data_IF_365552119672
#
_entry.id   IF_365552119672
#
_cell.length_a   1.000
_cell.length_b   1.000
_cell.length_c   1.000
_cell.angle_alpha   90.00
_cell.angle_beta   90.00
_cell.angle_gamma   90.00
#
_symmetry.space_group_name_H-M   'P 1'
#
loop_
_entity.id
_entity.type
_entity.pdbx_description
1 polymer ?
#
# COMPACT_ATOMS: atom_id res chain seq x y z
N UNK A 1 -28.07 -28.53 33.94
CA UNK A 1 -26.76 -27.95 34.46
C UNK A 1 -25.96 -29.10 34.95
N UNK A 2 -25.39 -29.68 33.34
CA UNK A 2 -24.66 -30.91 33.58
C UNK A 2 -23.89 -31.18 31.97
N UNK A 3 -23.39 -30.40 32.05
CA UNK A 3 -22.42 -30.70 30.54
C UNK A 3 -20.95 -29.50 29.88
N UNK A 4 -21.27 -28.86 30.72
CA UNK A 4 -19.52 -28.02 30.87
C UNK A 4 -18.19 -28.33 31.94
N UNK A 5 -19.39 -28.61 32.48
CA UNK A 5 -18.18 -29.34 33.54
C UNK A 5 -17.04 -30.03 33.33
N UNK A 6 -16.96 -30.28 32.58
CA UNK A 6 -16.00 -31.67 32.04
C UNK A 6 -15.37 -31.33 30.94
N UNK A 7 -16.02 -30.43 30.27
CA UNK A 7 -14.49 -30.36 28.92
C UNK A 7 -13.38 -29.00 29.40
N UNK A 8 -13.69 -28.50 30.68
CA UNK A 8 -12.30 -27.90 31.20
C UNK A 8 -11.49 -28.56 31.92
N UNK A 9 -11.57 -29.91 32.21
CA UNK A 9 -10.46 -30.70 32.53
C UNK A 9 -9.37 -31.68 31.72
N UNK A 10 -9.76 -31.40 30.53
CA UNK A 10 -8.67 -31.99 28.94
C UNK A 10 -7.57 -31.41 28.71
N UNK A 11 -7.89 -29.84 29.37
CA UNK A 11 -6.95 -28.70 28.32
C UNK A 11 -5.65 -28.44 29.91
N UNK A 12 -5.18 -29.29 30.43
CA UNK A 12 -4.34 -29.10 31.58
C UNK A 12 -3.82 -27.41 32.24
N UNK A 13 -5.05 -26.89 32.50
CA UNK A 13 -4.60 -25.57 33.13
C UNK A 13 -4.68 -25.79 34.85
N UNK A 14 -3.21 -26.76 35.83
CA UNK A 14 -3.35 -26.73 37.01
C UNK A 14 -2.97 -25.15 37.44
N UNK A 15 -3.77 -24.86 38.43
CA UNK A 15 -3.12 -23.88 39.40
C UNK A 15 -1.94 -24.13 39.84
N UNK A 16 -0.77 -22.25 39.69
CA UNK A 16 0.01 -23.02 41.13
C UNK A 16 -0.41 -21.58 41.43
N UNK A 17 -0.15 -21.76 42.96
CA UNK A 17 0.06 -20.77 44.30
C UNK A 17 0.88 -19.88 44.17
N UNK A 18 1.01 -18.22 44.51
CA UNK A 18 1.70 -17.31 45.14
C UNK A 18 2.70 -18.10 46.07
N UNK A 19 3.97 -17.38 46.07
CA UNK A 19 4.56 -16.79 46.55
C UNK A 19 5.06 -15.18 46.73
N UNK A 20 5.06 -14.45 47.87
CA UNK A 20 5.40 -13.00 47.92
C UNK A 20 6.98 -13.51 48.53
N UNK A 21 7.76 -12.37 47.74
CA UNK A 21 9.14 -12.24 48.51
C UNK A 21 9.22 -10.43 48.17
N UNK A 22 8.64 -9.78 49.37
CA UNK A 22 8.73 -8.85 49.57
C UNK A 22 10.58 -8.21 49.35
N UNK A 23 10.86 -7.17 48.86
CA UNK A 23 12.80 -6.64 48.93
C UNK A 23 12.36 -5.28 48.82
N UNK A 24 12.89 -4.79 49.74
CA UNK A 24 12.52 -3.48 50.55
C UNK A 24 13.84 -2.27 49.94
N UNK A 25 13.02 -1.13 49.49
CA UNK A 25 13.24 0.02 49.04
C UNK A 25 14.78 0.40 49.57
N UNK A 26 15.44 1.00 49.06
CA UNK A 26 16.32 2.60 49.70
C UNK A 26 16.89 3.44 48.34
N UNK A 27 16.11 4.34 48.37
CA UNK A 27 15.99 5.74 48.13
C UNK A 27 17.55 6.59 48.72
N UNK A 28 18.14 6.73 47.60
CA UNK A 28 18.88 8.32 48.22
C UNK A 28 19.48 8.61 46.88
N UNK A 29 18.98 10.55 46.59
CA UNK A 29 19.22 11.09 45.50
C UNK A 29 20.72 11.80 45.53
N UNK A 30 21.13 12.10 43.81
CA UNK A 30 22.25 12.22 43.94
C UNK A 30 21.45 13.93 42.98
N UNK A 31 22.43 15.26 43.51
CA UNK A 31 22.77 16.07 43.19
C UNK A 31 23.35 16.70 41.24
N UNK A 32 22.73 17.90 41.23
CA UNK A 32 22.62 18.63 40.48
C UNK A 32 24.35 19.62 41.00
N UNK A 33 24.76 19.84 39.74
CA UNK A 33 26.13 20.37 39.26
C UNK A 33 26.09 21.24 37.92
N UNK A 34 25.78 21.88 37.44
CA UNK A 34 26.29 23.20 37.07
C UNK A 34 27.26 23.38 36.22
N UNK A 35 26.61 23.91 34.60
CA UNK A 35 27.46 25.19 34.01
C UNK A 35 29.15 24.73 33.58
N UNK A 36 29.43 25.30 32.18
CA UNK A 36 29.92 26.37 31.16
C UNK A 36 29.30 26.65 30.01
N UNK A 37 28.82 27.52 29.71
CA UNK A 37 29.38 28.05 28.20
C UNK A 37 30.74 28.37 28.22
N UNK A 38 31.51 29.10 27.16
CA UNK A 38 31.56 30.13 26.55
C UNK A 38 31.07 30.29 25.36
N UNK A 39 30.95 32.04 25.56
CA UNK A 39 30.44 32.82 24.08
C UNK A 39 31.65 33.05 23.28
N UNK A 40 30.97 33.25 21.72
CA UNK A 40 31.01 34.84 21.52
C UNK A 40 32.53 35.03 20.64
N UNK A 41 32.58 35.73 19.38
CA UNK A 41 32.74 36.35 18.49
C UNK A 41 33.23 36.37 16.90
N UNK A 42 31.94 36.31 15.84
CA UNK A 42 31.82 37.97 15.75
C UNK A 42 33.24 37.76 14.65
N UNK A 43 33.10 38.10 13.36
CA UNK A 43 33.40 39.62 12.60
C UNK A 43 32.89 39.08 11.10
N UNK A 44 32.33 40.14 10.98
CA UNK A 44 31.78 40.63 9.49
C UNK A 44 32.70 41.45 8.58
N UNK A 45 32.76 41.35 7.44
CA UNK A 45 33.14 42.50 6.62
C UNK A 45 33.12 41.91 4.88
N UNK A 46 32.21 42.29 3.86
CA UNK A 46 32.03 43.01 3.26
C UNK A 46 32.64 43.24 2.27
N UNK A 47 32.45 43.64 1.06
CA UNK A 47 32.71 44.41 -0.26
C UNK A 47 32.22 43.57 -1.96
N UNK A 48 31.38 44.05 -2.42
CA UNK A 48 30.85 45.50 -3.19
C UNK A 48 31.33 44.79 -4.68
N UNK A 49 30.39 44.89 -5.85
CA UNK A 49 30.85 45.48 -6.93
C UNK A 49 31.60 44.88 -7.75
N UNK A 50 30.66 44.88 -9.35
CA UNK A 50 30.68 45.65 -10.37
C UNK A 50 30.34 44.98 -11.44
N UNK A 51 28.82 44.88 -11.66
CA UNK A 51 28.79 45.49 -13.29
C UNK A 51 29.69 45.66 -14.15
N UNK A 52 29.17 44.83 -15.55
CA UNK A 52 28.75 45.94 -16.95
C UNK A 52 28.21 44.75 -18.11
N UNK A 53 27.31 44.83 -18.75
CA UNK A 53 26.50 45.29 -20.16
C UNK A 53 27.39 45.65 -20.96
N UNK A 54 26.67 45.28 -22.13
CA UNK A 54 26.28 45.29 -23.35
C UNK A 54 26.73 44.08 -24.27
N UNK A 55 25.57 44.31 -25.25
CA UNK A 55 24.76 45.01 -26.00
C UNK A 55 24.62 43.99 -27.30
N UNK A 56 23.68 43.86 -27.73
CA UNK A 56 22.81 44.35 -29.14
C UNK A 56 23.96 44.01 -30.63
N UNK A 57 23.68 43.16 -31.18
CA UNK A 57 23.71 43.57 -33.05
C UNK A 57 22.81 42.70 -33.49
N UNK A 58 21.40 43.41 -34.01
CA UNK A 58 20.98 43.11 -35.66
C UNK A 58 21.47 43.04 -37.04
N UNK A 59 21.36 42.03 -37.38
CA UNK A 59 21.61 42.67 -39.37
C UNK A 59 20.00 41.74 -39.70
N UNK A 60 19.26 42.80 -40.35
CA UNK A 60 18.50 42.18 -41.39
C UNK A 60 18.93 42.36 -42.92
N UNK A 61 18.29 41.66 -43.27
CA UNK A 61 18.67 42.30 -45.26
C UNK A 61 17.05 41.17 -45.47
N UNK A 62 16.22 41.74 -46.21
CA UNK A 62 15.41 41.58 -47.45
C UNK A 62 15.88 41.07 -48.68
N UNK A 63 15.00 40.19 -49.32
CA UNK A 63 15.12 40.47 -50.77
C UNK A 63 13.48 39.62 -51.39
N UNK A 64 12.89 40.65 -51.84
CA UNK A 64 11.62 40.35 -52.79
C UNK A 64 11.64 39.35 -53.73
N UNK A 65 10.13 38.43 -53.74
CA UNK A 65 9.91 38.44 -54.92
C UNK A 65 8.62 37.69 -55.22
N UNK A 66 7.43 38.49 -55.63
CA UNK A 66 6.37 37.88 -56.35
C UNK A 66 5.99 38.07 -57.47
N UNK A 67 5.16 37.70 -58.40
CA UNK A 67 3.85 36.82 -57.80
C UNK A 67 3.32 35.53 -58.88
N UNK A 68 2.48 34.63 -58.88
CA UNK A 68 1.48 34.34 -60.02
C UNK A 68 0.52 33.28 -59.82
N UNK A 69 -0.57 33.76 -59.18
CA UNK A 69 -1.84 32.41 -59.77
C UNK A 69 -2.39 31.51 -59.45
N UNK A 70 -3.33 30.95 -58.84
CA UNK A 70 -5.01 30.72 -59.06
C UNK A 70 -5.39 30.24 -57.53
N UNK A 71 -6.21 30.45 -57.45
CA UNK A 71 -7.32 29.56 -56.65
C UNK A 71 -7.74 28.46 -56.82
N UNK A 72 -7.70 26.93 -56.20
CA UNK A 72 -8.16 26.06 -56.08
C UNK A 72 -8.63 25.70 -54.38
N UNK A 73 -9.96 26.09 -54.24
CA UNK A 73 -10.62 26.09 -52.69
C UNK A 73 -10.85 24.40 -52.91
N UNK A 74 -10.05 23.34 -52.07
CA UNK A 74 -10.45 21.92 -51.71
C UNK A 74 -10.80 22.04 -50.46
N UNK A 75 -12.03 22.10 -50.21
CA UNK A 75 -12.83 21.78 -48.67
C UNK A 75 -12.16 19.99 -48.23
N UNK A 76 -11.21 20.14 -47.71
CA UNK A 76 -10.40 18.60 -47.27
C UNK A 76 -11.53 18.83 -45.48
N UNK A 77 -12.92 18.07 -45.93
CA UNK A 77 -13.28 17.37 -44.49
C UNK A 77 -12.55 16.42 -44.10
N UNK A 78 -11.66 16.71 -42.89
CA UNK A 78 -10.95 15.40 -42.49
C UNK A 78 -12.17 14.29 -41.51
N UNK A 79 -12.46 13.97 -42.50
CA UNK A 79 -13.08 12.47 -41.90
C UNK A 79 -12.47 12.18 -40.74
N UNK A 80 -12.87 12.08 -39.72
CA UNK A 80 -12.08 11.66 -37.90
C UNK A 80 -12.25 10.47 -38.05
N UNK A 81 -11.59 9.32 -38.67
CA UNK A 81 -11.28 7.93 -38.59
C UNK A 81 -11.69 7.64 -37.66
N UNK A 82 -12.58 6.21 -37.57
CA UNK A 82 -12.41 5.79 -36.12
C UNK A 82 -11.60 5.22 -35.41
N UNK A 83 -11.46 5.50 -34.27
CA UNK A 83 -10.12 5.01 -34.00
C UNK A 83 -10.25 3.30 -33.67
N UNK A 84 -8.95 2.92 -34.51
CA UNK A 84 -8.84 1.57 -34.56
C UNK A 84 -9.26 0.56 -32.72
N UNK A 85 -10.83 0.16 -32.96
CA UNK A 85 -11.01 -0.87 -31.86
C UNK A 85 -9.65 -1.96 -31.74
N UNK A 86 -8.79 -1.91 -30.81
CA UNK A 86 -8.01 -3.15 -30.53
C UNK A 86 -8.79 -4.31 -30.32
N UNK A 87 -8.96 -5.40 -30.79
CA UNK A 87 -9.57 -6.35 -30.67
C UNK A 87 -8.66 -7.19 -29.78
N UNK A 88 -9.23 -6.57 -27.85
CA UNK A 88 -8.72 -7.42 -27.27
C UNK A 88 -9.61 -9.00 -26.82
N UNK A 89 -9.44 -10.00 -26.23
CA UNK A 89 -9.99 -10.77 -25.77
C UNK A 89 -11.41 -10.73 -24.94
N UNK A 90 -11.29 -9.25 -25.13
CA UNK A 90 -12.75 -9.05 -23.87
C UNK A 90 -12.27 -9.30 -22.39
N UNK A 91 -11.21 -10.07 -21.62
CA UNK A 91 -10.41 -10.65 -20.66
C UNK A 91 -8.94 -9.65 -20.19
N UNK A 92 -9.37 -9.55 -18.92
CA UNK A 92 -7.73 -9.11 -18.63
C UNK A 92 -7.06 -10.39 -18.18
N UNK A 93 -5.81 -10.23 -18.89
CA UNK A 93 -4.84 -11.11 -18.34
C UNK A 93 -3.92 -10.58 -17.04
N UNK A 94 -4.13 -11.36 -16.21
CA UNK A 94 -3.35 -10.69 -14.88
C UNK A 94 -2.28 -11.31 -14.54
N UNK A 95 -0.80 -10.93 -14.88
CA UNK A 95 0.56 -11.48 -14.87
C UNK A 95 0.65 -11.36 -12.77
N UNK A 96 1.16 -12.21 -12.32
CA UNK A 96 1.48 -11.80 -10.88
C UNK A 96 2.83 -12.59 -10.80
N UNK A 97 3.76 -11.40 -10.45
CA UNK A 97 5.12 -11.58 -10.65
C UNK A 97 5.66 -11.81 -9.08
N UNK A 98 6.25 -12.41 -7.89
CA UNK A 98 6.56 -12.68 -6.87
C UNK A 98 8.11 -13.12 -6.89
N UNK A 99 8.51 -11.64 -6.38
CA UNK A 99 10.22 -11.41 -6.37
C UNK A 99 10.42 -11.57 -4.86
N UNK A 100 11.05 -13.11 -4.13
CA UNK A 100 11.41 -13.09 -2.86
C UNK A 100 12.67 -13.04 -2.60
N UNK A 101 13.47 -12.22 -1.93
CA UNK A 101 14.77 -12.39 -1.46
C UNK A 101 14.55 -13.45 -0.28
N UNK A 102 16.00 -15.05 -0.82
CA UNK A 102 16.19 -15.65 -0.28
C UNK A 102 17.33 -15.82 0.38
N UNK A 103 18.16 -14.80 0.83
CA UNK A 103 19.33 -14.65 1.31
C UNK A 103 19.02 -14.86 2.86
N UNK A 104 20.40 -15.24 3.37
CA UNK A 104 20.70 -15.66 4.97
C UNK A 104 19.99 -14.96 5.65
N UNK A 105 19.71 -13.31 5.74
CA UNK A 105 19.17 -12.69 6.60
C UNK A 105 17.57 -12.57 6.62
N UNK A 106 17.58 -13.11 5.51
CA UNK A 106 15.70 -14.10 5.57
C UNK A 106 15.23 -15.27 6.47
N UNK A 107 16.75 -15.58 7.51
CA UNK A 107 16.35 -16.73 7.82
C UNK A 107 15.13 -16.94 8.99
N UNK A 108 15.22 -15.90 9.96
CA UNK A 108 14.51 -15.53 10.65
C UNK A 108 12.56 -14.97 10.43
N UNK A 109 12.95 -14.89 9.15
CA UNK A 109 11.24 -14.62 8.82
C UNK A 109 10.76 -15.80 7.79
N UNK A 110 11.60 -16.95 7.74
CA UNK A 110 11.11 -18.21 7.06
C UNK A 110 10.10 -18.75 7.31
N UNK A 111 9.02 -18.82 8.43
CA UNK A 111 7.80 -19.33 8.59
C UNK A 111 6.85 -18.17 7.53
N UNK A 112 7.30 -16.99 7.88
CA UNK A 112 5.96 -15.69 7.74
C UNK A 112 5.83 -15.46 6.66
N UNK A 113 7.65 -15.68 5.75
CA UNK A 113 7.10 -15.60 4.42
C UNK A 113 7.15 -16.76 3.62
N UNK A 114 7.33 -17.97 3.86
CA UNK A 114 6.60 -18.97 3.37
C UNK A 114 5.07 -19.31 3.56
N UNK A 115 4.19 -19.10 4.66
CA UNK A 115 2.82 -18.28 4.94
C UNK A 115 2.13 -17.32 4.10
N UNK A 116 3.00 -16.08 3.88
CA UNK A 116 2.34 -14.93 3.03
C UNK A 116 2.52 -15.51 2.07
N UNK A 117 3.45 -15.73 1.54
CA UNK A 117 3.18 -16.56 -0.33
C UNK A 117 2.42 -17.69 -0.57
N UNK A 118 2.11 -18.21 0.56
CA UNK A 118 0.83 -19.87 0.24
C UNK A 118 -0.56 -18.76 0.49
N UNK A 119 -0.82 -17.46 1.46
CA UNK A 119 -1.97 -16.66 0.80
C UNK A 119 -2.36 -15.95 0.14
N UNK A 120 -0.83 -15.58 -0.55
CA UNK A 120 -1.15 -14.42 -1.17
C UNK A 120 -1.51 -15.36 -2.96
N UNK A 121 -1.25 -16.53 -3.13
CA UNK A 121 -1.63 -17.56 -4.15
C UNK A 121 -2.97 -18.08 -3.87
N UNK A 122 -3.06 -18.23 -2.54
CA UNK A 122 -4.94 -18.30 -2.05
C UNK A 122 -5.73 -16.92 -2.43
N UNK A 123 -5.24 -15.89 -2.46
CA UNK A 123 -5.84 -14.83 -2.86
C UNK A 123 -6.09 -14.84 -4.08
N UNK A 124 -4.94 -15.16 -4.98
CA UNK A 124 -5.11 -14.91 -6.63
C UNK A 124 -5.81 -15.93 -7.01
N UNK A 125 -5.92 -17.48 -6.30
CA UNK A 125 -6.82 -18.11 -6.88
C UNK A 125 -8.48 -18.22 -6.49
N UNK A 126 -8.50 -16.95 -5.60
CA UNK A 126 -9.89 -16.62 -5.08
C UNK A 126 -10.52 -15.75 -6.31
N UNK A 127 -9.81 -14.70 -6.59
CA UNK A 127 -9.98 -13.79 -7.67
C UNK A 127 -9.81 -14.23 -8.72
N UNK A 128 -9.47 -15.16 -9.22
CA UNK A 128 -9.85 -16.16 -10.57
C UNK A 128 -10.77 -16.89 -9.90
N UNK A 129 -11.52 -17.63 -8.81
CA UNK A 129 -12.93 -18.29 -8.80
C UNK A 129 -13.86 -17.03 -9.19
N UNK A 130 -13.50 -15.82 -8.43
CA UNK A 130 -14.73 -14.63 -8.18
C UNK A 130 -14.78 -14.28 -9.73
N UNK A 131 -13.77 -13.47 -10.27
CA UNK A 131 -13.60 -12.91 -11.17
C UNK A 131 -13.08 -13.45 -12.69
N UNK A 132 -13.61 -14.78 -12.72
CA UNK A 132 -12.54 -15.75 -14.12
C UNK A 132 -13.45 -15.50 -15.08
N UNK A 133 -14.43 -15.04 -15.08
CA UNK A 133 -15.06 -14.44 -16.70
C UNK A 133 -14.54 -13.55 -17.13
N UNK A 134 -14.35 -12.21 -16.17
CA UNK A 134 -13.38 -11.12 -17.00
C UNK A 134 -12.02 -11.10 -16.65
N UNK A 135 -10.94 -11.69 -16.02
CA UNK A 135 -9.77 -11.84 -15.70
C UNK A 135 -9.66 -13.60 -15.72
N UNK A 136 -8.18 -13.53 -16.48
CA UNK A 136 -7.35 -14.96 -16.55
C UNK A 136 -5.62 -14.55 -15.24
N UNK A 137 -5.76 -15.39 -14.23
CA UNK A 137 -4.62 -14.95 -13.43
C UNK A 137 -3.34 -15.72 -13.57
N UNK A 138 -2.20 -15.75 -13.90
CA UNK A 138 -0.90 -16.22 -14.13
C UNK A 138 -0.57 -15.78 -12.85
N UNK A 139 0.78 -16.94 -12.37
CA UNK A 139 2.28 -16.71 -11.53
C UNK A 139 2.26 -16.98 -12.49
N UNK A 140 4.34 -16.27 -11.73
CA UNK A 140 5.55 -16.26 -12.06
C UNK A 140 5.57 -16.08 -10.17
N UNK A 141 6.84 -16.84 -9.81
CA UNK A 141 7.66 -16.73 -8.53
C UNK A 141 8.90 -16.89 -8.96
N UNK A 142 9.99 -15.95 -8.44
CA UNK A 142 11.12 -16.34 -8.15
C UNK A 142 11.75 -16.27 -7.41
N UNK A 143 12.58 -16.54 -6.28
CA UNK A 143 13.41 -16.73 -5.36
C UNK A 143 14.79 -15.85 -5.58
N UNK A 144 15.73 -15.57 -5.17
CA UNK A 144 17.05 -15.11 -5.49
C UNK A 144 17.79 -14.97 -4.12
N UNK A 145 19.13 -15.61 -4.14
CA UNK A 145 20.15 -15.30 -3.30
C UNK A 145 21.77 -15.66 -3.90
N UNK A 146 22.57 -15.46 -3.56
CA UNK A 146 23.76 -15.71 -4.04
C UNK A 146 24.49 -17.00 -3.08
N UNK A 147 25.22 -18.24 -4.50
CA UNK A 147 25.52 -19.36 -4.27
C UNK A 147 27.02 -18.91 -4.35
N UNK A 148 28.20 -19.16 -3.92
CA UNK A 148 29.40 -19.02 -3.96
C UNK A 148 30.12 -17.58 -4.20
N UNK A 149 29.16 -16.73 -4.03
CA UNK A 149 29.38 -15.48 -4.13
C UNK A 149 28.71 -15.10 -5.85
N UNK A 150 27.90 -15.64 -6.08
CA UNK A 150 27.27 -15.89 -7.54
C UNK A 150 26.00 -15.58 -7.16
N UNK A 151 25.38 -14.61 -8.28
CA UNK A 151 23.37 -14.65 -8.14
C UNK A 151 23.38 -15.20 -8.78
N UNK A 152 22.11 -16.22 -7.86
CA UNK A 152 21.35 -17.14 -8.32
C UNK A 152 19.72 -16.35 -8.42
N UNK A 153 19.45 -16.49 -9.03
CA UNK A 153 17.92 -16.01 -9.67
C UNK A 153 17.31 -17.62 -10.23
N UNK A 154 16.30 -17.81 -9.52
CA UNK A 154 15.65 -18.76 -9.45
C UNK A 154 14.06 -18.68 -9.65
N UNK A 155 13.53 -19.49 -11.05
CA UNK A 155 12.43 -19.20 -11.76
C UNK A 155 11.84 -20.50 -11.10
N UNK A 156 10.72 -20.26 -10.29
CA UNK A 156 10.35 -21.63 -9.37
C UNK A 156 8.63 -21.79 -10.21
N UNK A 157 7.92 -20.89 -10.26
CA UNK A 157 6.51 -20.98 -11.23
C UNK A 157 6.86 -19.89 -12.30
N UNK A 158 6.78 -20.00 -13.62
CA UNK A 158 7.02 -19.20 -15.01
C UNK A 158 5.34 -19.23 -15.57
N UNK A 159 4.66 -18.27 -15.29
CA UNK A 159 3.51 -17.93 -16.03
C UNK A 159 2.52 -19.12 -16.16
N UNK A 160 2.77 -19.65 -14.87
CA UNK A 160 1.63 -20.77 -14.73
C UNK A 160 0.35 -20.09 -14.41
N UNK A 161 -0.94 -20.56 -15.19
CA UNK A 161 -2.42 -20.68 -14.63
C UNK A 161 -2.75 -20.87 -13.30
N UNK A 162 -3.24 -19.96 -12.05
CA UNK A 162 -3.04 -20.19 -10.76
C UNK A 162 -4.16 -21.37 -9.91
N UNK A 163 -5.10 -21.79 -11.44
CA UNK A 163 -5.56 -22.85 -11.09
C UNK A 163 -4.42 -23.95 -11.25
N UNK A 164 -3.49 -24.20 -11.91
CA UNK A 164 -2.90 -25.22 -11.62
C UNK A 164 -1.40 -25.20 -10.48
N UNK A 165 -1.22 -24.19 -10.25
CA UNK A 165 -0.27 -23.53 -8.97
C UNK A 165 -0.45 -24.80 -7.32
N UNK A 166 0.38 -25.55 -7.45
CA UNK A 166 0.19 -26.26 -5.83
C UNK A 166 0.79 -25.02 -4.75
N UNK A 167 0.79 -25.33 -3.51
CA UNK A 167 1.30 -24.73 -2.25
C UNK A 167 2.93 -24.85 -2.26
N UNK A 168 3.36 -23.55 -2.02
CA UNK A 168 4.89 -23.74 -1.86
C UNK A 168 5.16 -23.96 -1.06
N UNK A 169 6.53 -24.82 -1.05
CA UNK A 169 7.19 -25.34 0.15
C UNK A 169 8.85 -25.20 0.26
N UNK A 170 9.32 -24.91 -1.07
CA UNK A 170 11.22 -25.19 -0.83
C UNK A 170 11.45 -23.77 -0.73
N UNK A 171 11.25 -23.00 0.53
CA UNK A 171 11.92 -22.12 0.73
C UNK A 171 12.83 -22.18 1.57
N UNK A 172 14.42 -21.91 1.77
CA UNK A 172 15.51 -22.18 1.98
C UNK A 172 16.67 -20.90 2.14
N UNK A 173 16.30 -19.51 3.10
CA UNK A 173 17.34 -18.96 3.01
C UNK A 173 18.83 -19.13 3.13
N UNK A 174 19.63 -18.31 2.44
CA UNK A 174 20.76 -18.53 2.47
C UNK A 174 21.99 -17.75 1.28
N UNK A 175 22.93 -17.36 1.59
CA UNK A 175 23.63 -16.09 0.97
C UNK A 175 23.72 -14.65 0.74
N UNK A 176 24.17 -14.20 -0.02
CA UNK A 176 24.28 -12.88 -0.48
C UNK A 176 22.32 -12.37 -0.95
N UNK A 177 22.81 -11.06 -1.15
CA UNK A 177 20.99 -10.62 -1.66
C UNK A 177 21.06 -9.77 -3.26
N UNK A 178 21.37 -10.51 -4.49
CA UNK A 178 21.62 -9.87 -5.42
C UNK A 178 20.23 -9.42 -6.31
N UNK A 179 20.13 -8.22 -5.70
CA UNK A 179 18.46 -7.59 -5.91
C UNK A 179 18.38 -7.19 -6.69
N UNK A 180 19.03 -6.27 -7.64
CA UNK A 180 19.06 -5.58 -8.99
C UNK A 180 19.14 -7.04 -9.96
N UNK A 181 19.90 -7.82 -9.80
CA UNK A 181 20.31 -8.66 -11.03
C UNK A 181 18.58 -9.88 -10.95
N UNK A 182 18.29 -10.06 -9.86
CA UNK A 182 16.69 -10.70 -9.95
C UNK A 182 15.51 -10.13 -10.34
N UNK A 183 15.77 -9.05 -9.83
CA UNK A 183 14.52 -7.68 -10.94
C UNK A 183 14.80 -8.02 -11.89
N UNK A 184 15.37 -6.82 -12.78
CA UNK A 184 16.26 -6.98 -13.86
C UNK A 184 16.04 -8.57 -14.97
N UNK A 185 16.67 -9.07 -14.33
CA UNK A 185 15.98 -10.64 -15.16
C UNK A 185 14.35 -11.06 -15.26
N UNK A 186 13.52 -11.19 -13.53
CA UNK A 186 12.53 -11.19 -14.14
C UNK A 186 11.33 -10.35 -14.83
N UNK A 187 11.69 -9.00 -14.74
CA UNK A 187 10.98 -7.84 -14.92
C UNK A 187 11.36 -8.07 -16.51
N UNK A 188 12.54 -8.12 -17.21
CA UNK A 188 12.60 -8.52 -18.69
C UNK A 188 12.33 -9.80 -19.44
N UNK A 189 12.29 -11.10 -18.27
CA UNK A 189 11.59 -12.21 -18.83
C UNK A 189 10.19 -11.89 -19.02
N UNK A 190 9.15 -11.49 -18.38
CA UNK A 190 8.16 -11.59 -18.00
C UNK A 190 7.63 -10.76 -19.25
N UNK A 191 8.44 -9.72 -19.66
CA UNK A 191 7.94 -8.43 -20.42
C UNK A 191 7.94 -9.14 -21.74
N UNK A 192 9.25 -9.64 -22.24
CA UNK A 192 9.22 -10.51 -23.13
C UNK A 192 8.29 -11.87 -23.32
N UNK A 193 7.53 -12.01 -22.42
CA UNK A 193 6.56 -13.05 -22.56
C UNK A 193 5.21 -12.66 -22.78
N UNK A 194 5.11 -11.64 -22.42
CA UNK A 194 3.68 -10.93 -22.22
C UNK A 194 3.70 -9.98 -23.64
N UNK A 195 4.58 -9.80 -24.40
CA UNK A 195 4.82 -8.92 -25.48
C UNK A 195 3.66 -9.28 -26.11
N UNK A 196 2.97 -8.51 -26.84
CA UNK A 196 1.56 -8.33 -28.06
C UNK A 196 0.76 -8.72 -27.31
N UNK A 197 0.20 -8.85 -26.08
CA UNK A 197 -0.91 -9.41 -25.50
C UNK A 197 -1.34 -7.84 -24.88
N UNK A 198 -2.49 -7.44 -25.86
CA UNK A 198 -3.20 -6.28 -25.28
C UNK A 198 -4.19 -5.81 -24.12
N UNK A 199 -4.00 -7.36 -23.68
CA UNK A 199 -5.29 -7.05 -22.27
C UNK A 199 -4.38 -7.61 -21.13
N UNK A 200 -3.08 -7.47 -21.13
CA UNK A 200 -1.68 -7.58 -20.49
C UNK A 200 -1.79 -6.98 -19.03
N UNK A 201 -2.00 -7.37 -18.03
CA UNK A 201 -1.89 -6.65 -16.53
C UNK A 201 -0.84 -7.15 -15.97
N UNK A 202 0.51 -6.41 -15.40
CA UNK A 202 1.32 -6.89 -14.18
C UNK A 202 1.19 -6.78 -12.69
N UNK A 203 1.22 -7.19 -12.30
CA UNK A 203 1.64 -7.12 -10.88
C UNK A 203 2.66 -7.51 -10.28
N UNK A 204 2.92 -7.04 -10.00
CA UNK A 204 5.21 -7.32 -9.23
C UNK A 204 5.32 -6.91 -7.47
N UNK A 205 5.52 -7.89 -6.96
CA UNK A 205 5.68 -8.11 -6.10
C UNK A 205 6.84 -8.12 -5.36
N UNK A 206 8.05 -7.64 -4.39
CA UNK A 206 9.38 -7.79 -4.36
C UNK A 206 9.47 -7.65 -2.94
N UNK A 207 9.85 -8.91 -2.30
CA UNK A 207 10.34 -8.75 -0.61
C UNK A 207 11.47 -9.42 -0.59
N UNK A 208 12.31 -8.18 0.37
CA UNK A 208 13.81 -8.34 1.11
C UNK A 208 13.48 -8.07 2.49
N UNK A 209 14.87 -8.29 3.19
CA UNK A 209 14.93 -7.49 4.11
C UNK A 209 16.36 -7.60 4.34
N UNK A 210 17.06 -7.34 3.12
CA UNK A 210 18.72 -7.08 2.80
C UNK A 210 18.75 -5.98 1.50
N UNK A 211 19.92 -4.81 1.67
CA UNK A 211 20.17 -4.37 0.89
C UNK A 211 21.01 -4.97 -0.04
N UNK A 212 21.08 -4.59 -1.16
CA UNK A 212 21.54 -4.98 -2.67
C UNK A 212 22.93 -5.21 -2.17
N UNK A 213 23.80 -5.90 -2.71
CA UNK A 213 24.87 -6.83 -2.20
C UNK A 213 25.90 -7.37 -2.96
N UNK A 214 25.03 -8.39 -3.89
CA UNK A 214 25.76 -9.12 -4.85
C UNK A 214 25.71 -9.44 -5.69
N UNK A 215 24.65 -8.09 -6.82
CA UNK A 215 24.38 -8.50 -7.95
C UNK A 215 25.45 -8.08 -8.84
N UNK A 216 25.57 -8.39 -10.07
CA UNK A 216 26.59 -7.76 -11.15
C UNK A 216 26.18 -7.73 -12.62
N UNK A 217 25.51 -8.19 -13.26
CA UNK A 217 24.55 -7.64 -14.50
C UNK A 217 23.95 -6.66 -14.45
N UNK A 218 22.87 -6.30 -13.00
CA UNK A 218 21.93 -5.10 -13.50
C UNK A 218 22.77 -4.36 -12.61
N UNK A 219 22.58 -3.08 -12.66
CA UNK A 219 22.96 -1.76 -12.03
C UNK A 219 21.55 -0.84 -11.62
N UNK A 220 21.42 -0.24 -10.27
CA UNK A 220 20.19 0.37 -9.70
C UNK A 220 19.64 1.66 -10.94
N UNK A 221 20.39 2.61 -11.59
CA UNK A 221 20.26 3.23 -13.12
C UNK A 221 19.38 2.25 -14.28
N UNK A 222 19.97 1.68 -14.87
CA UNK A 222 19.84 0.61 -15.57
C UNK A 222 18.25 -0.12 -14.77
N UNK A 223 18.05 -0.49 -13.80
CA UNK A 223 16.72 -0.62 -13.59
C UNK A 223 15.63 -0.16 -13.24
N UNK A 224 16.10 1.51 -12.70
CA UNK A 224 15.06 2.51 -12.71
C UNK A 224 14.41 2.87 -13.97
N UNK A 225 15.44 3.03 -15.09
CA UNK A 225 14.60 3.11 -16.27
C UNK A 225 14.05 2.12 -16.36
N UNK A 226 14.11 0.71 -16.53
CA UNK A 226 13.16 -0.60 -16.77
C UNK A 226 11.81 -0.21 -15.86
N UNK A 227 12.10 0.12 -14.68
CA UNK A 227 10.91 -0.11 -13.70
C UNK A 227 10.18 1.04 -14.41
N UNK A 228 10.53 2.74 -14.37
CA UNK A 228 9.92 3.77 -15.21
C UNK A 228 9.18 3.30 -16.37
N UNK A 229 10.10 2.71 -17.61
CA UNK A 229 9.06 2.17 -18.84
C UNK A 229 7.93 1.44 -18.10
N UNK A 230 7.89 0.11 -17.36
CA UNK A 230 6.99 -0.27 -17.59
C UNK A 230 5.67 -0.14 -16.61
N UNK A 231 6.21 0.89 -15.88
CA UNK A 231 5.27 1.68 -15.13
C UNK A 231 4.09 2.61 -15.80
N UNK A 232 5.02 3.13 -17.58
CA UNK A 232 4.26 3.75 -18.56
C UNK A 232 3.19 2.44 -19.48
N UNK A 233 3.83 1.25 -19.21
CA UNK A 233 3.16 0.01 -19.43
C UNK A 233 2.11 -0.49 -18.73
N UNK A 234 1.22 0.04 -17.51
CA UNK A 234 0.53 -0.11 -16.98
C UNK A 234 0.51 -0.69 -15.63
N UNK A 235 2.53 -1.43 -15.23
CA UNK A 235 2.54 -2.39 -14.48
C UNK A 235 2.57 -1.82 -13.00
N UNK A 236 1.75 -2.60 -11.98
CA UNK A 236 1.61 -2.62 -10.93
C UNK A 236 3.31 -2.74 -10.32
N UNK A 237 3.79 -1.85 -9.53
CA UNK A 237 4.86 -2.35 -8.41
C UNK A 237 4.70 -2.31 -6.81
N UNK A 238 5.12 -3.14 -6.28
CA UNK A 238 4.70 -3.10 -4.74
C UNK A 238 6.31 -3.68 -3.95
N UNK A 239 6.99 -3.05 -3.07
CA UNK A 239 7.81 -3.16 -2.48
C UNK A 239 7.56 -3.70 -0.80
N UNK A 240 8.31 -4.72 -0.44
CA UNK A 240 7.89 -4.98 1.17
C UNK A 240 9.35 -5.18 1.88
N UNK A 241 9.64 -4.60 2.26
CA UNK A 241 10.92 -4.15 2.73
C UNK A 241 11.16 -3.88 3.71
N UNK A 242 12.17 -4.09 4.68
CA UNK A 242 12.77 -4.04 6.54
C UNK A 242 12.86 -2.35 6.53
N UNK A 243 12.89 -1.69 7.65
CA UNK A 243 12.45 -0.30 7.58
C UNK A 243 13.78 0.56 7.61
N UNK A 244 14.84 -0.13 7.76
CA UNK A 244 16.05 0.47 7.33
C UNK A 244 16.89 0.57 6.37
N UNK A 245 15.79 -0.32 5.37
CA UNK A 245 16.94 0.09 3.76
C UNK A 245 15.46 0.73 2.92
N UNK A 246 14.12 0.59 3.05
CA UNK A 246 13.24 0.76 2.09
C UNK A 246 13.16 1.92 1.54
N UNK A 247 13.53 3.25 2.13
CA UNK A 247 13.61 4.48 1.76
C UNK A 247 14.65 4.44 0.65
N UNK A 248 15.82 4.29 1.09
CA UNK A 248 16.69 4.10 -0.21
C UNK A 248 16.52 3.22 -1.04
N UNK A 249 16.40 2.36 -1.14
CA UNK A 249 15.72 1.20 -2.61
C UNK A 249 14.78 2.09 -3.67
N UNK A 250 14.19 2.66 -2.64
CA UNK A 250 12.51 2.69 -3.42
C UNK A 250 13.03 4.24 -3.88
N UNK A 251 13.05 5.25 -3.50
CA UNK A 251 14.15 6.51 -4.12
C UNK A 251 14.62 6.01 -5.53
N UNK A 252 15.64 5.01 -4.73
CA UNK A 252 16.53 4.87 -5.99
C UNK A 252 15.97 4.17 -7.01
N UNK A 253 14.97 3.04 -6.94
CA UNK A 253 13.95 2.72 -8.14
C UNK A 253 12.87 3.04 -8.78
N UNK A 254 12.26 4.24 -7.68
CA UNK A 254 11.50 5.23 -8.16
C UNK A 254 10.07 3.94 -8.21
N UNK A 255 10.14 3.22 -7.06
CA UNK A 255 8.55 2.74 -6.21
C UNK A 255 8.29 3.33 -4.97
N UNK A 256 7.09 3.76 -5.27
CA UNK A 256 6.16 4.45 -5.02
C UNK A 256 5.12 3.96 -3.52
N UNK A 257 4.52 2.21 -4.09
CA UNK A 257 3.98 1.63 -3.59
C UNK A 257 4.94 0.61 -2.47
N UNK A 258 5.20 1.17 -1.50
CA UNK A 258 5.33 0.76 -0.33
C UNK A 258 5.35 0.12 0.89
N UNK A 259 5.76 -1.01 1.40
CA UNK A 259 5.48 -1.58 2.52
C UNK A 259 6.66 -1.84 3.45
N UNK A 260 6.48 -1.40 4.78
CA UNK A 260 7.71 -1.59 5.72
C UNK A 260 7.18 -2.34 6.92
N UNK A 261 8.51 -3.28 6.71
CA UNK A 261 7.86 -4.68 8.15
C UNK A 261 9.23 -4.10 9.17
N UNK A 262 9.18 -4.24 10.34
CA UNK A 262 9.79 -4.55 11.53
C UNK A 262 10.50 -6.04 11.62
N UNK A 263 11.71 -6.08 11.78
CA UNK A 263 12.00 -7.57 11.83
C UNK A 263 11.11 -8.88 13.03
N UNK A 264 10.32 -8.49 13.43
CA UNK A 264 9.19 -9.25 14.39
C UNK A 264 8.21 -10.09 13.18
N UNK A 265 7.95 -11.04 13.58
CA UNK A 265 6.72 -12.30 12.77
C UNK A 265 5.74 -11.53 12.51
N UNK A 266 5.23 -10.42 13.76
CA UNK A 266 4.06 -10.13 13.63
C UNK A 266 3.66 -8.85 12.48
N UNK A 267 5.44 -8.65 12.79
CA UNK A 267 5.27 -7.06 11.62
C UNK A 267 5.34 -7.85 9.75
N UNK A 268 5.86 -9.06 9.91
CA UNK A 268 6.05 -9.93 8.54
C UNK A 268 4.36 -9.97 8.29
N UNK A 269 3.62 -10.88 8.83
CA UNK A 269 2.37 -11.20 9.20
C UNK A 269 1.12 -9.76 8.53
N UNK A 270 1.66 -8.84 9.06
CA UNK A 270 0.42 -7.28 8.74
C UNK A 270 0.88 -6.92 7.68
N UNK A 271 2.55 -7.00 7.17
CA UNK A 271 2.69 -6.94 6.14
C UNK A 271 2.01 -7.44 4.62
N UNK A 272 2.10 -8.73 4.55
CA UNK A 272 1.32 -9.91 3.96
C UNK A 272 0.26 -8.78 3.63
N UNK A 273 -0.61 -9.44 5.20
CA UNK A 273 -2.13 -8.97 4.90
C UNK A 273 -2.51 -7.75 3.98
N UNK A 274 -1.57 -6.49 4.12
CA UNK A 274 -1.65 -5.21 3.38
C UNK A 274 -1.55 -5.77 2.00
N UNK A 275 -0.75 -6.41 1.31
CA UNK A 275 -0.31 -6.22 0.21
C UNK A 275 -1.32 -7.63 -0.58
N UNK A 276 -1.92 -8.24 0.39
CA UNK A 276 -3.28 -9.45 -0.31
C UNK A 276 -4.14 -8.65 -0.73
N UNK A 277 -4.67 -7.70 0.13
CA UNK A 277 -5.78 -6.49 0.37
C UNK A 277 -5.77 -5.67 -0.72
N UNK A 278 -4.32 -5.00 -0.86
CA UNK A 278 -4.43 -4.50 -1.97
C UNK A 278 -4.11 -4.67 -3.66
N UNK A 279 -3.70 -5.87 -3.18
CA UNK A 279 -3.94 -6.95 -4.76
C UNK A 279 -5.18 -7.19 -4.86
N UNK A 280 -6.40 -7.89 -4.04
CA UNK A 280 -7.47 -8.06 -4.14
C UNK A 280 -8.15 -6.81 -4.47
N UNK A 281 -8.20 -5.46 -4.10
CA UNK A 281 -8.68 -4.25 -4.51
C UNK A 281 -8.33 -3.88 -6.18
N UNK A 282 -7.14 -4.21 -6.53
CA UNK A 282 -6.36 -4.14 -8.08
C UNK A 282 -7.56 -4.80 -8.94
N UNK A 283 -7.23 -5.97 -8.57
CA UNK A 283 -8.47 -7.14 -9.04
C UNK A 283 -9.94 -6.33 -9.42
N UNK A 284 -10.51 -6.01 -8.28
CA UNK A 284 -11.41 -5.55 -8.65
C UNK A 284 -11.69 -4.05 -9.07
N UNK A 285 -10.88 -3.51 -9.05
CA UNK A 285 -10.71 -2.33 -9.92
C UNK A 285 -11.01 -2.78 -11.74
N UNK A 286 -9.99 -3.42 -11.86
CA UNK A 286 -9.71 -4.65 -13.13
C UNK A 286 -11.15 -5.30 -13.49
N UNK A 287 -11.48 -5.78 -12.49
CA UNK A 287 -13.19 -6.46 -13.13
C UNK A 287 -13.96 -5.46 -13.42
N UNK A 288 -13.90 -4.59 -12.56
CA UNK A 288 -15.34 -3.46 -12.87
C UNK A 288 -15.08 -2.83 -14.24
N UNK A 289 -13.55 -2.25 -14.91
CA UNK A 289 -13.55 -1.96 -16.27
C UNK A 289 -13.37 -2.67 -17.11
N UNK A 290 -13.49 -4.29 -16.94
CA UNK A 290 -13.54 -4.96 -18.24
C UNK A 290 -15.66 -5.21 -17.95
N UNK A 291 -16.31 -5.42 -16.47
CA UNK A 291 -17.70 -5.16 -16.79
C UNK A 291 -18.05 -4.11 -17.88
N UNK A 292 -17.50 -2.86 -17.19
CA UNK A 292 -18.00 -1.63 -17.78
C UNK A 292 -17.69 -1.51 -19.01
N UNK A 293 -16.76 -1.62 -20.07
CA UNK A 293 -16.08 -1.96 -21.17
C UNK A 293 -14.90 -2.78 -21.52
N UNK A 294 -14.83 -3.96 -22.27
CA UNK A 294 -14.59 -4.93 -22.71
C UNK A 294 -13.89 -4.70 -23.62
N UNK A 295 -14.23 -3.59 -23.91
CA UNK A 295 -13.46 -3.35 -25.65
C UNK A 295 -13.33 -1.98 -26.02
N UNK A 296 -12.94 -1.53 -24.33
CA UNK A 296 -12.15 -0.21 -24.29
C UNK A 296 -10.99 0.14 -24.91
N UNK A 297 -11.04 1.11 -25.55
CA UNK A 297 -10.05 1.54 -26.52
C UNK A 297 -8.22 1.37 -25.74
N UNK A 298 -7.51 0.69 -26.33
CA UNK A 298 -5.84 0.46 -25.61
C UNK A 298 -5.45 1.59 -24.89
N UNK A 299 -5.61 3.31 -25.35
CA UNK A 299 -5.28 4.34 -24.29
C UNK A 299 -5.91 4.50 -23.26
N UNK A 300 -7.15 4.22 -23.25
CA UNK A 300 -8.25 4.35 -21.86
C UNK A 300 -7.89 3.52 -21.45
N UNK A 301 -7.92 2.92 -21.44
CA UNK A 301 -7.62 1.11 -20.78
C UNK A 301 -5.96 1.44 -20.06
N UNK A 302 -5.36 1.90 -20.80
CA UNK A 302 -3.61 1.84 -20.34
C UNK A 302 -3.65 3.09 -19.03
N UNK A 303 -4.11 4.27 -19.87
CA UNK A 303 -4.44 5.39 -18.78
C UNK A 303 -5.09 4.78 -16.95
N UNK A 304 -6.63 3.62 -17.14
CA UNK A 304 -6.85 3.36 -16.02
C UNK A 304 -5.87 2.46 -15.37
N UNK A 305 -5.06 1.68 -16.08
CA UNK A 305 -4.33 0.62 -15.44
C UNK A 305 -3.39 1.72 -14.47
N UNK A 306 -2.43 2.26 -15.27
CA UNK A 306 -1.65 3.25 -14.76
C UNK A 306 -1.93 3.80 -13.57
N UNK A 307 -3.35 4.24 -13.16
CA UNK A 307 -3.64 4.95 -12.24
C UNK A 307 -4.40 3.81 -11.30
N UNK A 308 -4.46 2.43 -11.39
CA UNK A 308 -4.41 1.81 -10.61
C UNK A 308 -3.66 1.33 -10.08
N UNK A 309 -2.52 0.96 -10.72
CA UNK A 309 -0.85 0.76 -10.59
C UNK A 309 -0.55 2.02 -9.27
N UNK A 310 -0.58 3.26 -9.66
CA UNK A 310 -0.15 4.45 -8.56
C UNK A 310 -0.64 4.17 -7.25
N UNK A 311 -2.80 4.28 -7.53
CA UNK A 311 -3.15 3.51 -6.27
C UNK A 311 -3.28 2.69 -5.97
N UNK A 312 -2.51 1.69 -5.88
CA UNK A 312 -2.23 -0.35 -5.57
C UNK A 312 -2.09 -0.26 -3.91
N UNK A 313 -1.20 1.15 -3.02
CA UNK A 313 -1.24 0.59 -1.84
C UNK A 313 -1.93 1.91 -1.27
N UNK A 314 -2.25 2.81 -1.88
CA UNK A 314 -3.05 4.32 -1.93
C UNK A 314 -3.25 4.52 -0.54
N UNK A 315 -3.51 5.59 0.06
CA UNK A 315 -3.61 5.52 1.62
C UNK A 315 -4.75 5.80 1.38
N UNK A 316 -5.98 5.11 2.02
CA UNK A 316 -7.47 5.36 2.17
C UNK A 316 -7.56 6.37 3.57
N UNK A 317 -7.46 7.23 2.84
CA UNK A 317 -7.70 8.33 3.65
C UNK A 317 -8.83 8.81 3.78
N UNK A 318 -9.49 9.07 4.81
CA UNK A 318 -10.73 9.54 5.30
C UNK A 318 -10.88 11.53 5.04
N UNK A 319 -11.51 11.84 4.04
CA UNK A 319 -11.77 13.56 4.29
C UNK A 319 -11.89 14.29 5.27
N UNK A 320 -11.16 14.87 5.62
CA UNK A 320 -11.17 15.83 6.83
C UNK A 320 -13.03 16.22 6.77
N UNK A 321 -13.67 16.73 5.87
CA UNK A 321 -14.51 17.15 6.07
C UNK A 321 -15.77 16.54 5.09
N UNK A 322 -16.31 15.36 5.99
CA UNK A 322 -17.25 14.27 5.07
C UNK A 322 -18.47 14.98 5.14
N UNK A 323 -19.29 15.51 3.88
CA UNK A 323 -20.28 16.44 4.15
C UNK A 323 -21.38 15.75 3.38
N UNK A 324 -21.06 14.32 2.61
CA UNK A 324 -22.25 13.99 1.74
C UNK A 324 -21.64 12.28 1.43
N UNK A 325 -21.64 11.32 1.24
CA UNK A 325 -21.84 9.66 1.09
C UNK A 325 -22.33 9.51 -0.14
N UNK A 326 -21.46 8.15 -0.47
CA UNK A 326 -22.36 7.55 -1.99
C UNK A 326 -22.80 6.14 -0.91
N UNK A 327 -23.67 5.60 -1.76
CA UNK A 327 -24.32 4.34 -1.43
C UNK A 327 -23.82 3.55 -0.97
N UNK A 328 -22.41 3.70 -0.48
CA UNK A 328 -22.37 2.59 0.13
C UNK A 328 -21.11 2.79 1.25
N UNK A 329 -21.20 4.22 1.54
CA UNK A 329 -20.02 4.74 2.33
C UNK A 329 -20.71 4.86 3.97
N UNK A 330 -20.11 4.55 4.62
CA UNK A 330 -20.49 5.15 6.05
C UNK A 330 -19.30 5.90 7.18
N UNK A 331 -20.11 6.55 7.59
CA UNK A 331 -19.72 7.52 8.39
C UNK A 331 -19.58 6.66 9.82
N UNK A 332 -18.14 6.71 10.10
CA UNK A 332 -17.85 6.45 11.44
C UNK A 332 -17.26 7.41 12.57
N UNK A 333 -17.73 7.43 13.82
CA UNK A 333 -17.72 8.69 14.16
C UNK A 333 -17.80 7.83 16.17
N UNK A 334 -16.76 8.94 16.93
CA UNK A 334 -17.38 9.10 18.46
C UNK A 334 -18.22 8.76 19.16
N UNK A 335 -18.36 7.94 19.90
CA UNK A 335 -19.64 8.32 20.79
C UNK A 335 -19.81 7.93 22.33
N UNK A 336 -20.88 7.65 22.67
CA UNK A 336 -20.38 7.21 24.31
C UNK A 336 -21.58 6.47 24.32
N UNK A 337 -21.34 5.32 25.59
CA UNK A 337 -22.13 4.19 25.50
C UNK A 337 -23.63 4.34 25.60
N UNK A 338 -24.25 5.27 26.00
CA UNK A 338 -25.23 6.04 26.31
C UNK A 338 -26.16 6.00 24.71
N UNK A 339 -25.21 6.20 23.99
CA UNK A 339 -25.71 7.04 22.76
C UNK A 339 -26.16 8.36 22.41
N UNK A 340 -25.40 9.22 23.70
CA UNK A 340 -26.17 10.63 23.36
C UNK A 340 -25.31 11.66 22.32
N UNK A 341 -25.81 11.68 21.14
CA UNK A 341 -25.60 11.80 20.32
C UNK A 341 -25.44 13.93 20.14
N UNK A 342 -25.26 14.64 20.99
CA UNK A 342 -25.40 16.18 21.42
C UNK A 342 -24.65 16.93 20.89
N UNK A 343 -23.42 16.19 20.32
CA UNK A 343 -22.15 17.54 19.77
C UNK A 343 -21.16 16.52 18.76
N UNK A 344 -20.50 17.45 18.24
CA UNK A 344 -19.63 17.24 17.09
C UNK A 344 -19.71 16.28 16.31
N UNK A 345 -19.04 15.16 15.50
CA UNK A 345 -18.77 13.98 14.52
C UNK A 345 -20.32 13.40 15.04
N UNK A 346 -20.40 12.92 16.18
CA UNK A 346 -22.26 12.15 16.71
C UNK A 346 -23.64 13.06 16.26
N UNK A 347 -23.83 14.22 16.49
CA UNK A 347 -24.36 14.82 16.43
C UNK A 347 -24.47 15.12 14.71
N UNK A 348 -23.39 15.63 13.73
CA UNK A 348 -23.46 15.62 12.57
C UNK A 348 -23.82 14.38 11.83
N UNK A 349 -23.73 13.02 12.18
CA UNK A 349 -23.94 11.50 12.07
C UNK A 349 -25.54 11.53 12.22
N UNK A 350 -26.57 12.36 13.84
CA UNK A 350 -27.68 11.89 13.89
C UNK A 350 -28.44 12.84 12.77
N UNK A 351 -27.43 13.61 12.51
CA UNK A 351 -28.44 14.66 11.57
C UNK A 351 -28.56 14.55 9.99
N UNK A 352 -27.33 13.46 9.25
CA UNK A 352 -27.40 13.33 8.17
C UNK A 352 -27.11 12.56 7.89
N UNK A 353 -26.65 11.11 8.80
CA UNK A 353 -26.48 9.88 8.09
C UNK A 353 -27.16 9.13 8.92
N UNK A 354 -28.00 9.20 9.65
CA UNK A 354 -29.22 8.09 10.35
C UNK A 354 -28.53 7.70 11.60
N UNK A 355 -27.45 8.06 12.23
CA UNK A 355 -27.48 7.75 13.89
C UNK A 355 -28.30 7.81 14.74
N UNK A 356 -28.74 7.16 15.62
CA UNK A 356 -29.84 7.28 16.51
C UNK A 356 -29.46 7.54 17.42
N UNK A 357 -30.21 8.24 18.15
CA UNK A 357 -30.20 8.17 19.59
C UNK A 357 -30.51 7.60 20.81
N UNK A 358 -29.65 7.17 21.49
CA UNK A 358 -29.83 6.10 22.49
C UNK A 358 -28.88 4.59 22.24
N UNK A 359 -28.83 4.64 20.54
CA UNK A 359 -27.49 3.36 20.40
C UNK A 359 -26.13 4.21 20.60
N UNK A 360 -25.02 3.82 21.29
CA UNK A 360 -23.61 4.18 21.30
C UNK A 360 -22.62 3.34 20.83
N UNK A 361 -23.29 2.36 20.06
CA UNK A 361 -21.97 1.58 19.43
C UNK A 361 -22.61 0.57 18.01
N UNK A 362 -22.00 0.62 16.91
CA UNK A 362 -22.16 -0.45 15.87
C UNK A 362 -23.23 0.33 14.36
N UNK A 363 -23.46 -0.09 13.70
CA UNK A 363 -24.04 0.62 12.26
C UNK A 363 -25.38 1.06 12.72
N UNK A 364 -25.81 2.26 12.33
CA UNK A 364 -27.00 3.00 11.93
C UNK A 364 -27.44 3.83 10.82
N UNK A 365 -27.99 3.60 10.17
CA UNK A 365 -28.51 4.15 8.97
C UNK A 365 -26.95 4.31 8.31
N UNK A 366 -26.63 5.06 7.68
CA UNK A 366 -25.02 5.40 7.19
C UNK A 366 -23.88 5.78 8.02
N UNK A 367 -24.10 5.40 9.62
CA UNK A 367 -23.24 5.57 10.28
C UNK A 367 -22.95 4.32 11.14
N UNK A 368 -22.01 4.59 11.69
CA UNK A 368 -21.08 3.44 12.30
C UNK A 368 -20.57 4.07 13.82
N UNK A 369 -20.78 4.28 14.90
CA UNK A 369 -20.92 4.74 16.20
C UNK A 369 -19.86 3.62 17.11
N UNK A 370 -18.85 4.03 17.51
CA UNK A 370 -17.90 4.14 18.50
C UNK A 370 -17.74 4.69 19.58
N UNK A 371 -17.91 4.09 20.51
CA UNK A 371 -18.00 4.47 22.14
C UNK A 371 -16.66 4.85 22.82
N UNK A 372 -16.34 6.05 22.75
CA UNK A 372 -15.24 6.61 23.21
C UNK A 372 -15.06 7.16 24.69
N UNK A 373 -15.66 7.36 25.29
CA UNK A 373 -15.89 8.04 26.66
C UNK A 373 -15.89 7.12 28.04
N UNK A 374 -15.27 5.83 27.43
CA UNK A 374 -15.54 4.70 28.81
C UNK A 374 -14.37 4.29 29.26
N UNK A 375 -13.45 5.18 28.68
CA UNK A 375 -11.56 5.01 28.86
C UNK A 375 -11.21 3.94 27.32
N UNK A 376 -10.49 3.81 27.92
CA UNK A 376 -9.03 3.60 26.66
C UNK A 376 -8.98 1.73 26.46
N UNK A 377 -9.32 0.79 27.42
CA UNK A 377 -9.43 -0.19 27.28
C UNK A 377 -10.93 -0.42 26.59
N UNK A 378 -12.01 0.06 26.95
CA UNK A 378 -13.14 0.10 26.11
C UNK A 378 -12.91 0.47 24.86
N UNK A 379 -12.65 1.62 24.71
CA UNK A 379 -12.43 2.24 22.95
C UNK A 379 -11.69 1.38 22.51
N UNK A 380 -10.24 1.09 22.70
CA UNK A 380 -9.72 -0.26 22.36
C UNK A 380 -10.89 -1.18 21.63
N UNK A 381 -11.20 -2.09 22.89
CA UNK A 381 -12.14 -3.18 22.23
C UNK A 381 -13.51 -2.90 21.09
N UNK A 382 -14.08 -1.52 21.62
CA UNK A 382 -15.30 -1.31 20.29
C UNK A 382 -14.22 -1.00 18.92
N UNK A 383 -12.86 -0.60 18.67
CA UNK A 383 -12.34 -0.94 17.20
C UNK A 383 -12.26 -1.79 17.18
N UNK A 384 -11.42 -2.75 17.99
CA UNK A 384 -11.33 -4.08 17.47
C UNK A 384 -12.50 -4.88 16.97
N UNK A 385 -13.82 -4.61 18.03
CA UNK A 385 -15.45 -5.14 17.41
C UNK A 385 -15.81 -4.39 15.77
N UNK A 386 -15.23 -2.88 15.49
CA UNK A 386 -15.23 -2.64 14.65
C UNK A 386 -15.15 -3.08 13.59
N UNK A 387 -13.34 -3.64 13.67
CA UNK A 387 -12.51 -3.84 12.21
C UNK A 387 -12.72 -5.51 11.94
N UNK A 388 -13.12 -5.85 12.74
CA UNK A 388 -13.87 -7.21 13.11
C UNK A 388 -15.63 -7.05 11.99
N UNK A 389 -16.22 -6.36 12.26
CA UNK A 389 -17.31 -5.32 11.62
C UNK A 389 -16.73 -5.16 9.78
N UNK A 390 -16.00 -4.61 10.03
CA UNK A 390 -16.18 -4.19 8.44
C UNK A 390 -14.91 -5.05 7.57
N UNK A 391 -13.94 -5.69 8.38
CA UNK A 391 -13.93 -6.76 7.48
C UNK A 391 -14.85 -7.96 7.05
N UNK A 392 -16.08 -8.43 7.66
CA UNK A 392 -17.13 -9.13 7.22
C UNK A 392 -18.07 -8.35 6.35
N UNK A 393 -17.68 -7.00 5.82
CA UNK A 393 -18.53 -5.87 5.38
C UNK A 393 -18.39 -5.37 4.10
N UNK A 394 -17.01 -6.35 3.42
CA UNK A 394 -16.48 -5.92 2.47
C UNK A 394 -17.23 -4.82 1.10
N UNK A 395 -18.39 -5.22 1.60
CA UNK A 395 -19.25 -4.36 0.44
C UNK A 395 -19.59 -2.97 0.44
N UNK A 396 -19.27 -2.63 2.08
CA UNK A 396 -19.38 -1.29 2.85
C UNK A 396 -17.88 -0.50 2.62
N UNK A 397 -17.66 0.69 2.42
CA UNK A 397 -16.66 1.65 3.07
C UNK A 397 -16.65 2.71 3.73
N UNK A 398 -16.31 2.51 4.75
CA UNK A 398 -15.70 3.17 6.34
C UNK A 398 -14.75 4.09 6.64
N UNK A 399 -15.41 5.36 6.35
CA UNK A 399 -14.69 6.79 5.99
C UNK A 399 -14.91 7.05 7.59
N UNK A 400 -13.33 6.94 8.48
CA UNK A 400 -13.11 6.90 9.89
C UNK A 400 -13.00 8.64 9.75
N UNK A 401 -13.37 9.17 11.00
CA UNK A 401 -13.35 10.34 11.93
C UNK A 401 -11.85 10.03 12.22
N UNK A 402 -11.70 11.64 13.08
CA UNK A 402 -10.82 11.38 14.25
C UNK A 402 -11.69 11.07 16.09
N UNK A 403 -12.26 9.76 15.72
CA UNK A 403 -12.79 9.18 16.68
C UNK A 403 -11.67 9.26 18.13
N UNK A 404 -12.30 9.83 18.90
CA UNK A 404 -11.74 10.09 20.72
C UNK A 404 -10.98 11.20 20.73
N UNK A 405 -10.46 11.94 19.42
CA UNK A 405 -9.27 12.97 19.70
C UNK A 405 -10.43 14.35 19.76
N UNK A 406 -11.51 13.91 20.12
CA UNK A 406 -12.54 15.55 19.99
C UNK A 406 -12.65 15.68 21.36
N UNK A 407 -14.14 15.39 22.09
CA UNK A 407 -14.58 15.83 23.07
C UNK A 407 -14.21 14.51 24.43
N UNK A 408 -13.91 13.57 23.53
CA UNK A 408 -13.26 12.32 24.88
C UNK A 408 -11.80 12.79 25.00
N UNK A 409 -11.15 13.34 24.49
CA UNK A 409 -9.67 14.45 24.63
C UNK A 409 -8.57 13.52 24.65
N UNK A 410 -8.46 12.65 23.50
CA UNK A 410 -7.25 11.86 23.22
C UNK A 410 -6.63 12.51 22.16
N UNK A 411 -4.86 12.30 22.44
CA UNK A 411 -4.42 12.59 20.98
C UNK A 411 -4.12 11.40 20.23
N UNK A 412 -4.43 12.47 18.87
CA UNK A 412 -3.90 11.15 17.73
C UNK A 412 -3.14 10.17 17.87
N UNK A 413 -1.98 10.15 18.70
CA UNK A 413 -0.67 9.25 18.94
C UNK A 413 -1.38 8.20 20.08
N UNK A 414 -2.19 8.67 20.62
CA UNK A 414 -3.39 7.62 21.75
C UNK A 414 -4.24 6.56 21.04
N UNK A 415 -4.75 7.03 19.97
CA UNK A 415 -5.79 6.86 19.30
C UNK A 415 -5.30 5.73 17.80
N UNK A 416 -4.46 6.50 16.92
CA UNK A 416 -4.52 5.67 16.04
C UNK A 416 -3.65 4.31 15.93
N UNK A 417 -2.88 3.94 17.10
CA UNK A 417 -2.58 2.69 17.22
C UNK A 417 -3.67 1.69 17.39
N UNK A 418 -4.51 2.20 17.94
CA UNK A 418 -5.49 1.12 18.19
C UNK A 418 -6.50 0.61 16.73
N UNK A 419 -6.35 1.18 15.69
CA UNK A 419 -6.62 1.22 14.25
C UNK A 419 -5.62 0.44 13.73
N UNK A 420 -4.64 -0.03 14.12
CA UNK A 420 -3.93 -0.91 13.62
C UNK A 420 -4.57 -2.25 12.86
N UNK A 421 -5.26 -2.68 13.41
CA UNK A 421 -6.10 -4.24 12.74
C UNK A 421 -6.71 -3.24 11.58
N UNK A 422 -7.47 -1.93 10.93
CA UNK A 422 -7.51 -1.68 9.58
C UNK A 422 -6.60 -1.13 8.51
N UNK A 423 -5.10 -1.10 9.06
CA UNK A 423 -4.51 -1.48 8.34
C UNK A 423 -4.60 -2.22 6.54
N UNK A 424 -4.68 -3.08 7.02
CA UNK A 424 -5.00 -4.42 5.81
C UNK A 424 -6.23 -4.64 5.54
N UNK A 425 -7.56 -3.52 6.14
CA UNK A 425 -8.95 -3.66 5.34
C UNK A 425 -9.08 -2.55 4.10
N UNK A 426 -9.39 -2.98 3.32
CA UNK A 426 -9.23 -1.97 1.82
C UNK A 426 -10.84 -1.40 1.86
N UNK A 427 -11.76 -1.81 2.74
CA UNK A 427 -12.64 -1.02 3.28
C UNK A 427 -12.69 0.22 3.92
N UNK A 428 -11.52 0.47 4.51
CA UNK A 428 -11.62 1.04 5.86
C UNK A 428 -10.94 2.26 5.65
N UNK A 429 -11.18 3.70 5.71
CA UNK A 429 -10.42 4.77 5.16
C UNK A 429 -10.42 5.88 6.40
N UNK A 430 -8.72 5.69 6.81
CA UNK A 430 -8.83 6.48 8.31
C UNK A 430 -8.50 7.84 8.16
N UNK A 431 -8.02 8.64 9.27
CA UNK A 431 -7.43 10.27 8.97
C UNK A 431 -6.03 10.47 8.36
N UNK A 432 -5.64 10.98 7.84
CA UNK A 432 -4.17 11.44 7.15
C UNK A 432 -3.35 11.40 8.58
N UNK A 433 -3.62 11.77 9.84
CA UNK A 433 -3.42 12.12 10.78
C UNK A 433 -2.50 10.41 11.57
N UNK A 434 -3.56 10.12 11.42
CA UNK A 434 -3.86 8.80 11.67
C UNK A 434 -2.66 8.13 11.18
N UNK A 435 -2.45 8.21 9.73
CA UNK A 435 -1.78 7.47 8.94
C UNK A 435 -0.34 7.31 9.32
N UNK A 436 0.09 8.90 9.62
CA UNK A 436 1.38 9.44 10.12
C UNK A 436 2.15 8.59 10.68
N UNK A 437 1.12 8.80 12.14
CA UNK A 437 0.95 7.73 13.75
C UNK A 437 1.68 6.42 13.36
N UNK A 438 0.68 5.19 12.34
CA UNK A 438 0.97 3.95 11.95
C UNK A 438 2.45 3.37 11.33
N UNK A 439 2.68 5.07 10.73
CA UNK A 439 4.24 4.69 10.06
C UNK A 439 4.05 4.66 8.61
N UNK A 440 2.92 4.86 8.10
CA UNK A 440 2.51 4.86 6.73
C UNK A 440 2.15 6.71 6.72
N UNK A 441 3.46 7.07 5.99
CA UNK A 441 3.68 8.47 5.65
C UNK A 441 2.86 8.55 4.37
N UNK A 442 2.13 9.65 4.49
CA UNK A 442 0.92 10.08 2.97
C UNK A 442 2.19 10.85 2.10
N UNK A 443 3.22 10.54 1.52
CA UNK A 443 3.79 11.77 0.60
C UNK A 443 3.09 12.70 -0.65
N UNK A 444 2.26 13.85 0.24
CA UNK A 444 1.59 14.81 -0.58
C UNK A 444 2.55 15.38 -1.08
#
# INVERSE_FOLDING_TARGET
MSGLSKFMNLLGFGKQEKEEEEAVVNNEPVSVDTVVKPDVESTAESTTETTNVSKEETVETNDELKPGSKEETVSNEQKETPAEKTEGSGKAHIYNLIIVDESGSMSHLRAATLSGINETIGTIRSAQKEFGETQEHLLTLVTFDSDSNRPNVRTLIDCQPITEVDEFKDYMPNGCTPLYDAMGQSLTRLREKIKGDADASAVVTVLTDGLENASREWRADALRRLIEQLKEEGWSFSYMGSAHNVKEVTDLLSIENVVEFSHDDLGAGSTWGRERSSRRAYYQKMNAMYCEDPYMAKEDRMERKRQYAREYYGPRVAPDNIKSLEANEIFVFGSNAGGYHGGGAAAFAMHRFGAIWGQGEGLQGQSYAIPTMEGKESMKAAIDRFTQFADQHPELRFLVTRVGCGIAGYSVREVAPMFKGCIGLENVALPSDFWDVLGLRLDL
#
